data_IF_731412274411
#
_entry.id   IF_731412274411
#
_cell.length_a   1.000
_cell.length_b   1.000
_cell.length_c   1.000
_cell.angle_alpha   90.00
_cell.angle_beta   90.00
_cell.angle_gamma   90.00
#
_symmetry.space_group_name_H-M   'P 1'
#
loop_
_entity.id
_entity.type
_entity.pdbx_description
1 polymer ?
#
# COMPACT_ATOMS: atom_id res chain seq x y z
N UNK A 1 -16.90 -4.87 -9.31
CA UNK A 1 -15.82 -5.84 -9.81
C UNK A 1 -16.10 -7.08 -9.06
N UNK A 2 -15.93 -8.56 -9.68
CA UNK A 2 -16.80 -9.90 -9.18
C UNK A 2 -15.41 -10.30 -8.98
N UNK A 3 -15.39 -11.22 -7.39
CA UNK A 3 -14.10 -11.62 -7.44
C UNK A 3 -13.04 -13.03 -8.12
N UNK A 4 -14.06 -13.38 -9.35
CA UNK A 4 -13.89 -13.98 -10.44
C UNK A 4 -12.68 -13.71 -11.34
N UNK A 5 -12.74 -12.41 -11.03
CA UNK A 5 -11.50 -11.39 -11.98
C UNK A 5 -10.75 -10.84 -11.11
N UNK A 6 -10.43 -11.68 -10.07
CA UNK A 6 -9.50 -10.31 -9.04
C UNK A 6 -7.95 -11.10 -9.43
N UNK A 7 -7.94 -11.73 -10.23
CA UNK A 7 -6.45 -12.11 -10.17
C UNK A 7 -6.02 -11.72 -11.54
N UNK A 8 -7.17 -11.61 -12.55
CA UNK A 8 -6.40 -12.13 -14.00
C UNK A 8 -5.46 -10.79 -14.52
N UNK A 9 -4.28 -11.28 -15.12
CA UNK A 9 -3.36 -10.48 -15.50
C UNK A 9 -2.48 -9.79 -14.67
N UNK A 10 -2.44 -10.22 -13.08
CA UNK A 10 -1.85 -10.25 -11.97
C UNK A 10 -0.34 -10.50 -11.97
N UNK A 11 0.83 -9.32 -12.15
CA UNK A 11 1.96 -9.22 -12.38
C UNK A 11 2.71 -8.82 -10.91
N UNK A 12 3.32 -9.65 -10.77
CA UNK A 12 4.13 -9.39 -9.58
C UNK A 12 4.99 -8.22 -9.94
N UNK A 13 5.19 -6.99 -8.93
CA UNK A 13 5.54 -5.54 -9.10
C UNK A 13 6.67 -5.55 -8.51
N UNK A 14 6.29 -6.33 -7.10
CA UNK A 14 7.67 -6.40 -5.62
C UNK A 14 7.04 -6.23 -4.30
N UNK A 15 8.08 -5.90 -3.68
CA UNK A 15 7.45 -6.51 -2.48
C UNK A 15 7.80 -5.18 -1.33
N UNK A 16 7.19 -5.10 -0.44
CA UNK A 16 7.08 -4.21 1.37
C UNK A 16 7.61 -5.14 2.45
N UNK A 17 8.22 -4.42 3.09
CA UNK A 17 8.46 -4.96 4.37
C UNK A 17 7.76 -4.09 4.89
N UNK A 18 6.87 -4.92 6.02
CA UNK A 18 6.13 -4.28 7.31
C UNK A 18 7.04 -4.72 8.37
N UNK A 19 6.41 -4.29 9.94
CA UNK A 19 7.40 -4.62 11.16
C UNK A 19 7.18 -6.48 11.60
N UNK A 20 6.18 -7.07 11.04
CA UNK A 20 6.28 -8.96 11.87
C UNK A 20 6.60 -8.96 9.94
N UNK A 21 5.78 -8.91 8.91
CA UNK A 21 5.33 -9.49 7.98
C UNK A 21 6.03 -8.58 6.49
N UNK A 22 6.15 -9.53 5.34
CA UNK A 22 6.40 -9.23 4.08
C UNK A 22 5.12 -9.32 3.34
N UNK A 23 4.89 -8.06 2.74
CA UNK A 23 3.55 -7.54 1.85
C UNK A 23 4.85 -7.79 -0.02
N UNK A 24 3.36 -8.96 -0.57
CA UNK A 24 3.73 -9.04 -1.64
C UNK A 24 2.82 -7.97 -2.53
N UNK A 25 2.86 -7.31 -3.67
CA UNK A 25 2.42 -6.86 -4.80
C UNK A 25 2.74 -7.30 -5.88
N UNK A 26 0.80 -7.19 -6.50
CA UNK A 26 0.85 -7.89 -7.82
C UNK A 26 -0.20 -6.40 -8.48
N UNK A 27 0.45 -6.03 -9.55
CA UNK A 27 -0.81 -5.04 -10.05
C UNK A 27 -1.63 -6.06 -11.25
N UNK A 28 -3.04 -6.09 -10.94
CA UNK A 28 -3.83 -5.94 -12.25
C UNK A 28 -4.56 -4.80 -13.13
N UNK A 29 -5.05 -5.27 -14.35
CA UNK A 29 -5.62 -3.98 -14.75
C UNK A 29 -6.23 -3.19 -14.31
N UNK A 30 -6.91 -3.82 -12.98
CA UNK A 30 -8.03 -2.58 -12.02
C UNK A 30 -7.97 -2.18 -10.73
N UNK A 31 -6.63 -2.79 -10.10
CA UNK A 31 -5.65 -2.57 -8.90
C UNK A 31 -4.89 -3.23 -8.80
N UNK A 32 -3.91 -2.89 -7.42
CA UNK A 32 -3.20 -3.38 -6.78
C UNK A 32 -3.78 -4.28 -5.93
N UNK A 33 -3.08 -5.67 -5.87
CA UNK A 33 -3.45 -6.75 -4.82
C UNK A 33 -1.70 -6.65 -4.06
N UNK A 34 -2.25 -6.71 -2.48
CA UNK A 34 -1.26 -6.52 -1.37
C UNK A 34 -1.22 -7.92 -0.90
N UNK A 35 -1.08 -8.87 -1.27
CA UNK A 35 -0.93 -10.42 0.02
C UNK A 35 0.14 -10.39 0.82
N UNK A 36 -0.20 -11.59 1.82
CA UNK A 36 0.64 -11.13 2.86
C UNK A 36 0.20 -12.62 3.73
N UNK A 37 0.90 -13.20 3.99
CA UNK A 37 0.82 -14.46 4.61
C UNK A 37 0.21 -14.40 6.51
N UNK A 38 -0.14 -15.21 6.69
CA UNK A 38 -1.17 -15.13 7.93
C UNK A 38 -0.92 -16.03 8.95
N UNK A 39 -0.89 -17.01 8.21
CA UNK A 39 -0.54 -18.65 8.84
C UNK A 39 0.44 -19.47 7.59
N UNK A 40 0.54 -20.47 7.51
CA UNK A 40 1.46 -21.57 6.86
C UNK A 40 -0.01 -21.64 6.00
N UNK A 41 -0.28 -21.86 4.40
CA UNK A 41 -1.09 -21.70 3.90
C UNK A 41 -1.96 -20.91 3.69
N UNK A 42 -2.22 -19.97 4.40
CA UNK A 42 -3.14 -18.84 4.24
C UNK A 42 -2.54 -17.24 4.28
N UNK A 43 -3.37 -16.62 3.20
CA UNK A 43 -2.95 -15.67 2.52
C UNK A 43 -4.51 -14.88 2.94
N UNK A 44 -4.27 -13.12 2.97
CA UNK A 44 -4.58 -11.99 2.89
C UNK A 44 -4.51 -11.71 1.79
N UNK A 45 -5.36 -11.06 0.80
CA UNK A 45 -5.16 -10.23 0.12
C UNK A 45 -5.96 -9.02 0.10
N UNK A 46 -5.81 -7.94 -0.08
CA UNK A 46 -6.18 -6.20 0.28
C UNK A 46 -5.88 -5.75 -1.39
N UNK A 47 -7.22 -5.32 -1.98
CA UNK A 47 -7.32 -4.68 -3.29
C UNK A 47 -7.16 -2.90 -2.73
N UNK A 48 -5.98 -2.50 -3.85
CA UNK A 48 -5.94 -1.32 -3.54
C UNK A 48 -6.04 -0.38 -5.29
N UNK A 49 -6.78 0.43 -5.09
CA UNK A 49 -6.87 1.38 -6.48
C UNK A 49 -5.83 1.44 -7.08
N UNK A 50 -5.58 1.83 -8.27
CA UNK A 50 -4.81 1.98 -9.02
C UNK A 50 -3.93 3.16 -9.32
N UNK A 51 -5.08 4.41 -8.73
CA UNK A 51 -4.84 5.67 -8.62
C UNK A 51 -3.98 6.15 -7.62
N UNK A 52 -3.82 5.29 -6.23
CA UNK A 52 -3.63 5.56 -5.04
C UNK A 52 -2.27 5.96 -5.11
N UNK A 53 -1.07 5.44 -5.71
CA UNK A 53 0.12 5.63 -5.73
C UNK A 53 0.59 7.03 -6.23
N UNK A 54 -0.34 7.54 -7.53
CA UNK A 54 0.17 8.77 -7.94
C UNK A 54 -0.75 9.75 -7.04
N UNK A 55 -2.04 9.71 -6.55
CA UNK A 55 -2.05 10.94 -5.54
C UNK A 55 -1.20 10.82 -4.55
N UNK A 56 -0.46 9.70 -4.14
CA UNK A 56 0.16 9.42 -2.83
C UNK A 56 1.54 10.40 -3.57
N UNK A 57 1.88 10.35 -4.54
CA UNK A 57 3.24 10.72 -5.42
C UNK A 57 2.90 12.55 -5.57
N UNK A 58 2.08 12.54 -5.75
CA UNK A 58 1.71 13.89 -6.33
C UNK A 58 1.65 15.07 -5.13
N UNK A 59 1.19 14.58 -3.78
CA UNK A 59 0.92 15.52 -3.40
C UNK A 59 1.89 15.35 -1.88
N UNK A 60 2.88 14.32 -1.72
CA UNK A 60 3.47 13.45 -0.39
C UNK A 60 4.74 13.46 -1.20
N UNK A 61 5.34 14.20 -2.34
CA UNK A 61 6.56 13.94 -3.12
C UNK A 61 7.71 14.35 -1.90
N UNK A 62 8.89 13.78 -1.84
CA UNK A 62 9.71 13.70 -0.85
C UNK A 62 9.52 14.35 0.32
N UNK A 63 8.15 14.45 1.30
CA UNK A 63 8.23 14.09 2.86
C UNK A 63 7.77 12.57 2.92
N UNK A 64 8.55 12.70 4.35
CA UNK A 64 8.13 11.63 5.44
C UNK A 64 6.52 11.53 5.97
N UNK A 65 5.92 10.38 5.53
CA UNK A 65 4.53 10.51 5.81
C UNK A 65 4.34 9.24 6.58
N UNK A 66 3.04 9.19 7.37
CA UNK A 66 2.85 7.84 8.28
C UNK A 66 1.44 7.65 7.45
N UNK A 67 0.69 6.51 8.02
CA UNK A 67 -0.65 6.18 7.74
C UNK A 67 -1.96 7.59 8.22
N UNK A 68 -1.37 8.11 8.97
CA UNK A 68 -1.95 9.09 9.58
C UNK A 68 -2.26 10.30 8.71
N UNK A 69 -0.49 10.49 8.21
CA UNK A 69 -0.55 12.08 7.65
C UNK A 69 -1.36 11.46 6.43
N UNK A 70 -1.64 10.20 5.75
CA UNK A 70 -2.19 9.99 4.82
C UNK A 70 -3.97 10.53 4.68
N UNK A 71 -4.22 9.95 5.74
CA UNK A 71 -5.98 10.15 6.12
C UNK A 71 -5.63 11.69 6.14
N UNK A 72 -4.88 12.45 7.25
CA UNK A 72 -5.33 14.17 7.27
C UNK A 72 -4.80 14.72 5.38
N UNK A 73 -3.96 14.37 5.36
CA UNK A 73 -3.55 15.07 4.26
C UNK A 73 -3.90 14.65 2.75
N UNK A 74 -4.38 13.80 2.63
CA UNK A 74 -4.92 13.00 1.17
C UNK A 74 -6.73 13.62 0.45
N UNK A 75 -7.39 13.89 1.32
CA UNK A 75 -8.50 14.25 1.38
C UNK A 75 -9.39 13.30 0.24
N UNK A 76 -8.68 12.21 -0.06
CA UNK A 76 -9.68 11.24 -0.74
C UNK A 76 -10.35 9.90 0.12
N UNK A 77 -11.26 10.00 0.96
CA UNK A 77 -12.12 9.29 1.57
C UNK A 77 -12.27 7.77 0.79
N UNK A 78 -12.67 7.87 -0.58
CA UNK A 78 -12.74 7.30 -1.57
C UNK A 78 -11.50 6.26 -1.77
N UNK A 79 -10.25 6.76 -1.54
CA UNK A 79 -9.02 5.89 -1.67
C UNK A 79 -8.62 5.24 -0.26
N UNK A 80 -8.84 6.28 0.55
CA UNK A 80 -8.07 6.39 1.93
C UNK A 80 -9.01 6.47 3.44
N UNK A 81 -10.35 6.03 3.35
CA UNK A 81 -11.27 5.67 4.80
C UNK A 81 -10.50 4.63 5.57
N UNK A 82 -10.71 3.65 5.41
CA UNK A 82 -9.92 2.49 6.53
C UNK A 82 -8.14 2.55 6.70
N UNK A 83 -7.61 2.27 8.00
CA UNK A 83 -6.55 1.91 8.06
C UNK A 83 -5.47 1.42 7.53
N UNK A 84 -6.49 -0.05 7.34
CA UNK A 84 -5.56 -1.16 6.40
C UNK A 84 -5.14 -0.49 4.80
N UNK A 85 -6.11 0.14 4.31
CA UNK A 85 -6.35 0.69 2.96
C UNK A 85 -4.97 1.51 2.61
N UNK A 86 -5.06 2.84 3.48
CA UNK A 86 -4.17 3.52 3.51
C UNK A 86 -2.84 2.65 4.01
N UNK A 87 -2.42 1.83 4.81
CA UNK A 87 -0.79 1.80 5.36
C UNK A 87 -0.80 0.22 3.60
N UNK A 88 -1.32 -0.25 3.15
CA UNK A 88 -1.65 -1.33 1.91
C UNK A 88 -1.04 -0.27 0.58
N UNK A 89 -1.86 0.75 1.12
CA UNK A 89 -1.25 1.84 -0.20
C UNK A 89 0.06 2.64 -0.18
N UNK A 90 0.99 2.66 1.00
CA UNK A 90 2.02 2.46 1.47
C UNK A 90 2.95 1.56 1.14
N UNK A 91 2.43 0.33 1.50
CA UNK A 91 3.20 -0.50 1.22
C UNK A 91 3.54 -0.71 -1.03
N UNK A 92 2.08 -0.57 -1.46
CA UNK A 92 2.19 -0.61 -2.50
C UNK A 92 3.26 0.52 -3.37
N UNK A 93 3.74 1.67 -2.69
CA UNK A 93 4.42 2.93 -2.74
C UNK A 93 5.79 1.92 -2.88
N UNK A 94 6.03 1.46 -1.61
CA UNK A 94 7.36 0.54 -1.65
C UNK A 94 7.51 -0.42 -2.42
N UNK A 95 6.42 -1.14 -2.78
CA UNK A 95 6.63 -1.77 -3.90
C UNK A 95 7.20 -1.86 -5.11
N UNK A 96 6.71 -0.51 -5.72
CA UNK A 96 6.63 0.15 -6.68
C UNK A 96 7.94 0.54 -6.95
N UNK A 97 8.97 1.07 -5.58
CA UNK A 97 10.10 1.74 -5.41
C UNK A 97 10.02 3.18 -5.54
N UNK A 98 8.46 3.71 -5.18
CA UNK A 98 8.56 4.85 -5.23
C UNK A 98 8.47 5.77 -3.56
N UNK A 99 8.31 4.48 -2.79
CA UNK A 99 8.31 5.20 -1.20
C UNK A 99 9.60 3.78 -0.61
N UNK A 100 10.06 4.35 0.54
CA UNK A 100 10.98 3.40 1.17
C UNK A 100 10.15 3.59 2.75
N UNK A 101 10.31 2.53 3.67
CA UNK A 101 9.81 2.32 4.83
C UNK A 101 11.63 2.95 5.18
N UNK A 102 11.06 3.76 6.71
CA UNK A 102 11.96 4.26 7.52
C UNK A 102 12.12 3.38 8.55
N UNK A 103 13.24 3.47 9.30
CA UNK A 103 13.29 2.35 10.59
C UNK A 103 13.02 3.50 11.61
N UNK A 104 11.68 4.19 11.66
CA UNK A 104 11.78 5.34 12.57
C UNK A 104 9.99 5.01 12.43
N UNK A 105 9.23 5.82 13.70
CA UNK A 105 7.92 5.86 14.10
C UNK A 105 7.43 7.27 14.69
N UNK A 106 6.40 7.46 14.13
CA UNK A 106 5.59 8.53 14.76
C UNK A 106 4.34 8.21 15.62
N UNK A 107 4.64 7.91 16.88
CA UNK A 107 4.19 7.41 17.87
C UNK A 107 3.72 5.93 17.62
N UNK A 108 2.57 5.45 17.26
CA UNK A 108 2.74 4.01 16.85
C UNK A 108 2.66 3.34 15.71
N UNK A 109 3.11 4.61 14.57
CA UNK A 109 2.39 4.67 12.68
C UNK A 109 4.15 4.55 12.30
N UNK A 110 4.31 3.58 11.84
CA UNK A 110 5.71 3.60 10.53
C UNK A 110 5.62 4.74 9.70
N UNK A 111 6.94 5.37 9.42
CA UNK A 111 7.07 6.29 8.72
C UNK A 111 7.79 5.96 7.51
N UNK A 112 6.94 6.35 6.67
CA UNK A 112 7.55 6.21 5.01
C UNK A 112 8.03 8.05 4.39
N UNK A 113 9.48 7.48 3.32
CA UNK A 113 9.86 8.68 2.55
C UNK A 113 9.15 8.15 1.00
N UNK A 114 8.49 9.27 1.13
CA UNK A 114 7.94 9.07 -0.51
C UNK A 114 8.83 9.62 -1.32
N UNK A 115 9.04 9.01 -2.49
CA UNK A 115 10.45 9.41 -3.54
C UNK A 115 9.51 10.34 -4.51
#
# INVERSE_FOLDING_TARGET
MGAKNLFNDAKFVGQAEGDKRSYYVYQTPNSYLVATAQRRNNYSVTAIQLDSPDVIGRKFKGKEITVNSLKSGSHRPDLFSEYFDRLNALYVMVALGKARKLKKREGRAMVFKIT
#
